data_IF_799794502856
#
_entry.id   IF_799794502856
#
_cell.length_a   1.000
_cell.length_b   1.000
_cell.length_c   1.000
_cell.angle_alpha   90.00
_cell.angle_beta   90.00
_cell.angle_gamma   90.00
#
_symmetry.space_group_name_H-M   'P 1'
#
loop_
_entity.id
_entity.type
_entity.pdbx_description
1 polymer ?
#
# COMPACT_ATOMS: atom_id res chain seq x y z
N UNK A 1 7.86 -17.97 17.32
CA UNK A 1 8.55 -17.56 16.93
C UNK A 1 7.80 -16.71 16.31
N UNK A 2 7.60 -16.80 16.09
CA UNK A 2 7.67 -15.67 15.49
C UNK A 2 7.92 -14.58 15.30
N UNK A 3 7.72 -14.44 15.08
CA UNK A 3 7.80 -13.64 15.27
C UNK A 3 7.69 -12.53 14.39
N UNK A 4 7.20 -12.02 14.95
CA UNK A 4 6.74 -11.07 14.19
C UNK A 4 7.83 -10.17 13.43
N UNK A 5 6.89 -9.89 12.73
CA UNK A 5 7.79 -9.28 12.03
C UNK A 5 7.41 -8.33 11.34
N UNK A 6 8.22 -7.15 10.27
CA UNK A 6 7.36 -6.33 9.42
C UNK A 6 7.01 -6.99 8.52
N UNK A 7 5.58 -6.54 8.97
CA UNK A 7 4.62 -7.66 7.53
C UNK A 7 4.81 -6.93 6.35
N UNK A 8 5.67 -5.74 6.06
CA UNK A 8 6.08 -5.60 4.68
C UNK A 8 6.82 -5.47 4.16
N UNK A 9 7.95 -6.25 4.95
CA UNK A 9 8.98 -7.43 4.10
C UNK A 9 8.38 -8.81 3.55
N UNK A 10 7.45 -8.73 4.22
CA UNK A 10 7.14 -9.93 4.08
C UNK A 10 5.94 -10.17 2.49
N UNK A 11 5.43 -9.03 2.77
CA UNK A 11 4.40 -9.06 1.34
C UNK A 11 4.98 -8.80 0.26
N UNK A 12 4.16 -9.54 -0.61
CA UNK A 12 4.44 -8.98 -2.43
C UNK A 12 4.13 -7.98 -2.85
N UNK A 13 4.59 -7.53 -4.02
CA UNK A 13 4.78 -6.31 -4.22
C UNK A 13 3.43 -6.12 -5.21
N UNK A 14 2.78 -4.97 -5.75
CA UNK A 14 1.70 -4.99 -6.39
C UNK A 14 2.34 -5.53 -7.72
N UNK A 15 3.88 -5.65 -8.13
CA UNK A 15 3.76 -5.71 -9.54
C UNK A 15 4.15 -7.65 -9.60
N UNK A 16 4.53 -8.10 -8.28
CA UNK A 16 4.47 -9.46 -8.08
C UNK A 16 3.17 -10.16 -8.21
N UNK A 17 2.28 -9.56 -7.66
CA UNK A 17 0.72 -9.66 -7.49
C UNK A 17 0.36 -9.96 -8.96
N UNK A 18 0.94 -9.17 -9.79
CA UNK A 18 0.38 -9.14 -11.28
C UNK A 18 0.58 -10.39 -12.12
N UNK A 19 1.85 -10.41 -11.37
CA UNK A 19 2.70 -11.51 -12.23
C UNK A 19 2.10 -13.09 -11.61
N UNK A 20 1.64 -12.97 -10.57
CA UNK A 20 0.65 -14.00 -10.40
C UNK A 20 -0.18 -14.24 -10.82
N UNK A 21 -0.86 -13.46 -11.69
CA UNK A 21 -2.21 -13.09 -12.69
C UNK A 21 -3.37 -12.79 -11.82
N UNK A 22 -3.61 -11.86 -10.31
CA UNK A 22 -3.91 -11.52 -10.04
C UNK A 22 -4.30 -9.85 -10.61
N UNK A 23 -5.25 -9.76 -11.05
CA UNK A 23 -5.81 -8.03 -11.79
C UNK A 23 -5.95 -6.96 -10.95
N UNK A 24 -5.10 -6.05 -10.80
CA UNK A 24 -5.39 -5.23 -9.63
C UNK A 24 -4.94 -3.93 -10.55
N UNK A 25 -5.66 -2.85 -9.99
CA UNK A 25 -6.14 -1.52 -11.11
C UNK A 25 -4.49 -1.11 -11.26
N UNK A 26 -4.38 -0.51 -12.13
CA UNK A 26 -3.14 0.75 -11.81
C UNK A 26 -3.36 1.84 -10.82
N UNK A 27 -1.71 1.51 -10.10
CA UNK A 27 -1.86 2.49 -8.85
C UNK A 27 0.08 3.03 -9.86
N UNK A 28 -0.47 4.57 -9.44
CA UNK A 28 1.04 5.65 -9.39
C UNK A 28 0.94 5.80 -7.78
N UNK A 29 1.94 5.74 -7.21
CA UNK A 29 2.26 6.27 -5.98
C UNK A 29 3.27 7.76 -6.33
N UNK A 30 2.21 8.82 -6.69
CA UNK A 30 2.77 9.93 -6.86
C UNK A 30 3.20 10.67 -5.61
N UNK A 31 2.42 11.22 -4.56
CA UNK A 31 3.66 11.80 -3.29
C UNK A 31 3.23 10.80 -2.02
N UNK A 32 4.53 10.66 -1.54
CA UNK A 32 3.95 9.39 -0.44
C UNK A 32 4.90 10.83 0.78
N UNK A 33 4.11 10.67 2.29
CA UNK A 33 4.84 11.41 3.29
C UNK A 33 4.42 10.41 4.46
N UNK A 34 5.31 10.46 4.95
CA UNK A 34 5.80 8.99 6.04
C UNK A 34 5.73 10.38 7.52
N UNK A 35 5.39 9.74 8.57
CA UNK A 35 5.79 10.67 9.55
C UNK A 35 5.32 9.74 10.66
N UNK A 36 5.85 9.79 11.85
CA UNK A 36 6.04 8.66 13.52
C UNK A 36 4.99 9.26 13.66
N UNK A 37 3.88 10.45 13.44
CA UNK A 37 2.54 10.24 13.64
C UNK A 37 1.31 9.69 12.99
N UNK A 38 1.02 8.77 12.76
CA UNK A 38 -0.07 8.07 12.18
C UNK A 38 -1.22 9.12 11.27
N UNK A 39 -1.22 10.37 12.01
CA UNK A 39 -2.49 11.26 11.46
C UNK A 39 -1.89 12.06 10.71
N UNK A 40 -0.33 12.11 10.34
CA UNK A 40 0.33 13.00 9.07
C UNK A 40 0.48 12.29 8.15
N UNK A 41 0.46 10.75 7.66
CA UNK A 41 1.27 9.96 6.99
C UNK A 41 -0.49 10.30 6.03
N UNK A 42 0.15 9.92 4.60
CA UNK A 42 -0.77 10.01 3.42
C UNK A 42 -0.15 10.35 2.64
N UNK A 43 -0.22 9.55 1.15
CA UNK A 43 -0.28 9.09 0.19
C UNK A 43 -0.91 10.02 -1.03
N UNK A 44 -0.42 10.04 -1.95
CA UNK A 44 -1.48 10.54 -3.50
C UNK A 44 -1.19 9.42 -4.39
N UNK A 45 -2.04 8.63 -4.21
CA UNK A 45 -2.18 7.60 -5.54
C UNK A 45 -2.88 7.28 -6.77
N UNK A 46 -2.83 8.07 -8.04
CA UNK A 46 -3.75 8.40 -9.16
C UNK A 46 -3.99 9.83 -8.76
N UNK A 47 -3.18 11.13 -8.53
CA UNK A 47 -3.66 12.01 -8.14
C UNK A 47 -4.50 12.62 -7.17
N UNK A 48 -4.61 11.12 -6.49
CA UNK A 48 -5.71 11.42 -5.36
C UNK A 48 -5.26 11.31 -4.12
N UNK A 49 -5.43 12.02 -3.08
CA UNK A 49 -5.01 11.93 -1.80
C UNK A 49 -6.06 10.80 -0.61
N UNK A 50 -5.24 10.08 0.13
CA UNK A 50 -5.37 8.99 0.93
C UNK A 50 -4.86 8.82 2.47
N UNK A 51 -5.41 8.88 3.20
CA UNK A 51 -4.94 8.18 4.37
C UNK A 51 -5.05 6.78 4.76
N UNK A 52 -4.56 6.60 6.05
CA UNK A 52 -4.33 5.02 6.51
C UNK A 52 -5.96 4.96 6.76
N UNK A 53 -6.68 3.76 6.35
CA UNK A 53 -8.00 3.35 6.82
C UNK A 53 -8.75 3.75 5.01
N UNK A 54 -8.07 4.61 4.16
CA UNK A 54 -9.03 5.22 3.19
C UNK A 54 -9.12 4.05 2.04
N UNK A 55 -10.14 3.90 1.28
CA UNK A 55 -10.46 3.16 0.23
C UNK A 55 -10.10 3.72 -0.71
N UNK A 56 -9.28 3.31 -2.27
CA UNK A 56 -8.69 4.15 -3.43
C UNK A 56 -10.26 3.91 -3.94
N UNK A 57 -10.93 4.57 -5.00
CA UNK A 57 -11.53 4.74 -5.94
C UNK A 57 -11.82 3.22 -6.42
N UNK A 58 -10.42 2.46 -7.43
CA UNK A 58 -10.42 1.67 -7.71
C UNK A 58 -10.46 0.54 -6.87
N UNK A 59 -10.86 0.17 -5.65
CA UNK A 59 -11.08 -0.95 -5.20
C UNK A 59 -10.43 -0.91 -3.77
N UNK A 60 -9.08 -1.22 -3.73
CA UNK A 60 -8.04 -1.47 -2.91
C UNK A 60 -8.05 -0.48 -1.87
N UNK A 61 -7.61 -1.26 -0.62
CA UNK A 61 -8.05 0.15 0.55
C UNK A 61 -6.66 -0.05 1.33
N UNK A 62 -6.04 0.85 1.73
CA UNK A 62 -5.13 1.73 2.19
C UNK A 62 -5.07 1.27 3.90
N UNK A 63 -3.76 0.39 3.55
CA UNK A 63 -3.93 -0.86 5.56
C UNK A 63 -2.92 0.46 5.75
N UNK A 64 -1.89 0.62 5.57
CA UNK A 64 -0.31 1.21 6.32
C UNK A 64 0.19 1.94 5.44
N UNK A 65 0.87 3.39 6.04
CA UNK A 65 1.44 3.81 5.04
C UNK A 65 2.94 3.75 5.80
N UNK A 66 3.93 3.22 5.21
CA UNK A 66 5.14 2.54 5.86
C UNK A 66 6.78 3.50 5.41
N UNK A 67 7.35 3.95 5.74
CA UNK A 67 8.45 4.44 5.56
C UNK A 67 8.80 4.09 3.72
N UNK A 68 8.58 3.61 3.68
CA UNK A 68 8.90 3.13 1.97
C UNK A 68 8.06 3.01 0.87
N UNK A 69 6.87 2.84 1.31
CA UNK A 69 5.73 2.41 0.75
C UNK A 69 4.57 2.52 1.27
N UNK A 70 3.60 1.62 0.66
CA UNK A 70 1.90 2.09 1.46
C UNK A 70 1.47 0.05 1.23
N UNK A 71 1.35 0.09 2.18
CA UNK A 71 0.28 -1.11 2.56
C UNK A 71 -1.18 -1.40 1.90
N UNK A 72 -1.41 -1.95 0.79
CA UNK A 72 -2.96 -1.65 0.11
C UNK A 72 -3.60 -3.33 0.53
N UNK A 73 -4.72 -3.43 0.45
CA UNK A 73 -5.38 -4.89 0.68
C UNK A 73 -6.78 -4.84 -0.62
N UNK A 74 -6.72 -5.75 -1.48
CA UNK A 74 -7.62 -6.25 -2.66
C UNK A 74 -7.81 -7.63 -2.41
N UNK A 75 -9.12 -7.65 -2.55
CA UNK A 75 -9.75 -8.77 -2.87
C UNK A 75 -9.38 -9.88 -1.57
N UNK A 76 -9.23 -9.56 -0.62
CA UNK A 76 -8.57 -10.74 0.55
C UNK A 76 -6.96 -10.95 0.28
N UNK A 77 -6.41 -10.11 -0.78
CA UNK A 77 -5.01 -10.12 -1.25
C UNK A 77 -4.49 -8.58 -0.10
N UNK A 78 -2.95 -8.74 0.12
CA UNK A 78 -2.51 -7.52 1.14
C UNK A 78 -0.74 -7.40 0.20
N UNK A 79 -0.64 -6.41 -0.40
CA UNK A 79 0.19 -6.06 -1.16
C UNK A 79 1.15 -5.01 -1.03
N UNK A 80 2.28 -4.31 -1.43
CA UNK A 80 3.05 -3.55 -1.09
C UNK A 80 3.16 -2.81 -2.22
N UNK A 81 3.13 -1.03 -2.32
CA UNK A 81 3.44 -0.29 -3.38
C UNK A 81 4.33 0.54 -2.83
N UNK A 82 5.68 0.07 -3.54
CA UNK A 82 7.07 1.03 -2.76
C UNK A 82 6.89 2.50 -3.15
N UNK A 83 7.64 3.20 -2.70
CA UNK A 83 7.80 4.95 -3.13
C UNK A 83 9.32 4.66 -4.01
N UNK A 84 8.97 5.45 -4.89
CA UNK A 84 9.99 5.60 -6.02
C UNK A 84 11.26 5.79 -4.85
#
# INVERSE_FOLDING_TARGET
>A
MPVARSTSAALPSAAELAVQGIALPDMNLDIHVYSSARAERFVFINSAKYREGDRLRDGPRVDEITADGVILSYQGESFKLPRD
#
